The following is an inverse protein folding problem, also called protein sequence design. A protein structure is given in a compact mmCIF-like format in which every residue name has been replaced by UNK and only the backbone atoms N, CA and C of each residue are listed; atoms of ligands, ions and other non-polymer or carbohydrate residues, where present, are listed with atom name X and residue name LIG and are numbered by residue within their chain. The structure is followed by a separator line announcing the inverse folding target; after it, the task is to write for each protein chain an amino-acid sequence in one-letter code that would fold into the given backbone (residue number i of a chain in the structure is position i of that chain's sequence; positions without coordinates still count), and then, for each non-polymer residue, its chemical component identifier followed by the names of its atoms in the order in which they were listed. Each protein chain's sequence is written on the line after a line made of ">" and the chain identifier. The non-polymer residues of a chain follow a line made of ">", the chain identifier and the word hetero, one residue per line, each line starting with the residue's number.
data_IF_666976913104
#
_entry.id   IF_666976913104
#
_cell.length_a   1.000
_cell.length_b   1.000
_cell.length_c   1.000
_cell.angle_alpha   90.00
_cell.angle_beta   90.00
_cell.angle_gamma   90.00
#
_symmetry.space_group_name_H-M   'P 1'
#
loop_
_entity.id
_entity.type
_entity.pdbx_description
1 polymer ?
#
# COMPACT_ATOMS: atom_id res chain seq x y z
N UNK A 1 -4.40 -17.99 -3.54
CA UNK A 1 -5.00 -16.94 -2.67
C UNK A 1 -6.19 -17.17 -2.94
N UNK A 2 -7.00 -17.77 -2.00
CA UNK A 2 -8.59 -18.03 -1.81
C UNK A 2 -9.23 -16.72 -1.81
N UNK A 3 -10.57 -16.50 -2.32
CA UNK A 3 -11.46 -15.71 -2.00
C UNK A 3 -12.06 -15.75 -0.81
N UNK A 4 -11.85 -14.77 0.38
CA UNK A 4 -12.60 -14.23 1.81
C UNK A 4 -14.15 -15.44 1.58
N UNK A 5 -14.08 -16.40 2.68
CA UNK A 5 -15.49 -16.49 3.19
C UNK A 5 -16.72 -15.89 3.42
N UNK A 6 -16.34 -14.82 3.71
CA UNK A 6 -17.03 -13.68 4.54
C UNK A 6 -17.91 -13.21 2.52
N UNK A 7 -18.94 -13.11 2.17
CA UNK A 7 -20.02 -13.23 1.13
C UNK A 7 -19.60 -11.28 0.94
N UNK A 8 -20.16 -10.72 2.52
CA UNK A 8 -20.08 -9.16 1.92
C UNK A 8 -18.90 -8.86 2.06
N UNK A 9 -17.71 -9.25 2.44
CA UNK A 9 -16.09 -9.01 2.06
C UNK A 9 -15.75 -9.06 0.14
N UNK A 10 -16.60 -10.01 0.19
CA UNK A 10 -16.06 -10.95 -1.17
C UNK A 10 -17.72 -9.90 -2.12
N UNK A 11 -18.32 -9.43 -2.03
CA UNK A 11 -19.11 -8.51 -2.56
C UNK A 11 -18.09 -7.10 -2.41
N UNK A 12 -18.44 -6.47 -1.50
CA UNK A 12 -17.40 -4.94 -1.44
C UNK A 12 -15.86 -5.22 -1.98
N UNK A 13 -15.36 -6.25 -2.20
CA UNK A 13 -14.49 -6.46 -2.77
C UNK A 13 -14.25 -5.99 -4.30
N UNK A 14 -15.09 -6.93 -4.75
CA UNK A 14 -16.04 -6.57 -6.56
C UNK A 14 -16.52 -4.84 -6.46
N UNK A 15 -17.12 -4.63 -5.77
CA UNK A 15 -17.71 -3.21 -5.97
C UNK A 15 -16.09 -2.00 -6.09
N UNK A 16 -15.49 -2.02 -5.00
CA UNK A 16 -14.27 -1.56 -5.19
C UNK A 16 -13.36 -1.57 -5.98
N UNK A 17 -13.08 -2.69 -7.03
CA UNK A 17 -12.27 -3.30 -8.17
C UNK A 17 -13.55 -2.19 -9.30
N UNK A 18 -14.30 -2.24 -9.30
CA UNK A 18 -15.42 -1.35 -10.19
C UNK A 18 -15.18 -0.48 -9.97
N UNK A 19 -15.43 0.45 -9.07
CA UNK A 19 -14.80 1.71 -8.51
C UNK A 19 -13.45 2.34 -8.96
N UNK A 20 -12.62 1.54 -8.75
CA UNK A 20 -10.99 1.91 -8.79
C UNK A 20 -10.61 1.73 -10.40
N UNK A 21 -11.01 0.73 -11.52
CA UNK A 21 -11.55 0.70 -12.45
C UNK A 21 -11.89 2.02 -13.15
N UNK A 22 -13.40 2.58 -12.95
CA UNK A 22 -13.40 3.59 -13.79
C UNK A 22 -13.01 5.55 -13.14
N UNK A 23 -12.10 5.23 -12.03
CA UNK A 23 -11.14 6.00 -11.57
C UNK A 23 -9.69 6.11 -12.16
N UNK A 24 -9.18 4.83 -12.89
CA UNK A 24 -7.59 4.52 -12.97
C UNK A 24 -7.32 3.95 -14.01
N UNK A 25 -8.81 3.72 -14.51
CA UNK A 25 -8.31 3.32 -15.87
C UNK A 25 -8.70 1.92 -15.68
N UNK A 26 -8.46 0.63 -16.92
CA UNK A 26 -8.61 -0.93 -16.77
C UNK A 26 -7.76 -1.48 -15.68
N UNK A 27 -6.41 -1.08 -15.78
CA UNK A 27 -5.52 -2.32 -14.71
C UNK A 27 -5.47 -0.76 -13.21
N UNK A 28 -6.81 -1.03 -12.43
CA UNK A 28 -6.14 -0.01 -11.32
C UNK A 28 -4.70 -0.71 -10.68
N UNK A 29 -4.36 -0.34 -10.51
CA UNK A 29 -2.62 -0.72 -9.87
C UNK A 29 -2.59 -1.12 -8.62
N UNK A 30 -2.22 -2.19 -8.28
CA UNK A 30 -2.57 -2.80 -6.95
C UNK A 30 -1.38 -2.75 -6.76
N UNK A 31 -1.08 -2.57 -5.29
CA UNK A 31 -0.33 -2.10 -4.52
C UNK A 31 -0.41 -2.12 -3.02
N UNK A 32 0.26 -3.27 -2.43
CA UNK A 32 0.18 -3.94 -0.82
C UNK A 32 0.84 -2.96 -0.31
N UNK A 33 1.57 -1.91 -0.40
CA UNK A 33 2.30 -0.58 0.27
C UNK A 33 2.00 0.68 -0.32
N UNK A 34 2.02 1.49 0.32
CA UNK A 34 2.07 3.44 -0.23
C UNK A 34 2.88 3.79 0.17
N UNK A 35 2.94 5.45 -0.79
CA UNK A 35 3.87 6.27 -0.46
C UNK A 35 3.80 7.16 0.66
N UNK A 36 2.55 6.52 1.33
CA UNK A 36 1.73 7.71 2.31
C UNK A 36 1.47 6.59 3.36
N UNK A 37 1.92 6.98 4.75
CA UNK A 37 1.32 6.28 5.99
C UNK A 37 -0.16 6.16 6.24
N UNK A 38 -0.64 5.73 5.71
CA UNK A 38 -2.19 6.24 5.33
C UNK A 38 -3.04 5.78 4.43
N UNK A 39 -4.86 5.68 4.81
CA UNK A 39 -5.93 5.08 4.24
C UNK A 39 -6.78 5.45 4.39
N UNK A 40 -7.86 5.44 3.25
CA UNK A 40 -9.01 6.43 3.54
C UNK A 40 -10.23 5.72 4.04
N UNK A 41 -10.13 4.51 5.04
CA UNK A 41 -10.77 3.86 5.44
C UNK A 41 -10.23 3.15 6.57
N UNK A 42 -11.43 2.91 7.85
CA UNK A 42 -10.83 1.79 8.43
C UNK A 42 -10.87 0.38 8.38
N UNK A 43 -12.22 -0.26 7.38
CA UNK A 43 -12.71 -1.05 6.81
C UNK A 43 -12.55 -1.15 5.28
N UNK A 44 -13.08 -1.71 4.69
CA UNK A 44 -13.62 -1.88 3.11
C UNK A 44 -14.92 -1.29 2.89
N UNK A 45 -15.56 -1.20 3.62
CA UNK A 45 -17.02 -0.36 3.63
C UNK A 45 -16.71 1.04 3.58
N UNK A 46 -15.56 1.71 4.14
CA UNK A 46 -15.47 3.29 4.19
C UNK A 46 -14.27 3.47 3.43
N UNK A 47 -13.41 2.74 2.95
CA UNK A 47 -12.79 3.43 2.24
C UNK A 47 -13.67 2.75 0.56
N UNK A 48 -14.52 2.04 0.63
CA UNK A 48 -15.76 2.25 -1.03
C UNK A 48 -16.24 3.08 -0.80
N UNK A 49 -17.12 3.67 0.06
CA UNK A 49 -17.63 5.18 0.74
C UNK A 49 -16.77 5.95 -0.32
N UNK A 50 -15.64 5.99 0.75
CA UNK A 50 -14.59 7.34 0.25
C UNK A 50 -14.34 6.98 -1.47
N UNK A 51 -13.88 6.13 -1.75
CA UNK A 51 -13.72 6.12 -3.39
C UNK A 51 -14.92 6.58 -4.26
N UNK A 52 -16.32 6.07 -3.30
CA UNK A 52 -17.80 6.24 -4.56
C UNK A 52 -17.54 7.25 -4.19
N UNK A 53 -17.26 8.44 -3.09
CA UNK A 53 -17.62 9.95 -3.12
C UNK A 53 -16.64 10.41 -4.04
N UNK A 54 -15.04 10.11 -4.34
CA UNK A 54 -14.24 10.84 -5.25
C UNK A 54 -14.54 10.41 -6.93
N UNK A 55 -15.20 9.12 -6.83
CA UNK A 55 -16.06 9.06 -8.31
C UNK A 55 -17.26 9.99 -8.70
N UNK A 56 -18.01 10.44 -7.49
CA UNK A 56 -18.74 11.09 -7.93
C UNK A 56 -18.71 12.67 -7.71
N UNK A 57 -17.58 12.89 -7.25
CA UNK A 57 -17.34 14.58 -7.18
C UNK A 57 -17.59 14.72 -5.73
N UNK A 58 -18.10 13.77 -4.85
CA UNK A 58 -18.89 14.78 -3.79
C UNK A 58 -17.86 14.44 -2.29
N UNK A 59 -16.26 14.48 -2.76
CA UNK A 59 -15.30 14.39 -1.23
C UNK A 59 -15.43 14.99 -0.75
N UNK A 60 -15.51 16.66 -0.58
CA UNK A 60 -15.59 17.39 -0.12
C UNK A 60 -16.94 17.33 0.68
N UNK A 61 -18.34 16.83 0.18
CA UNK A 61 -19.45 16.75 1.18
C UNK A 61 -18.99 15.59 2.33
N UNK A 62 -18.53 14.33 1.85
CA UNK A 62 -17.91 13.12 2.56
C UNK A 62 -17.15 13.73 4.17
N UNK A 63 -15.95 14.28 3.33
CA UNK A 63 -15.22 14.43 4.50
C UNK A 63 -15.61 15.24 5.94
N UNK A 64 -16.71 16.24 5.89
CA UNK A 64 -17.34 16.55 6.52
C UNK A 64 -17.80 15.88 7.76
N UNK A 65 -17.91 14.88 7.22
CA UNK A 65 -18.63 14.04 7.92
C UNK A 65 -18.01 13.00 8.55
N UNK A 66 -16.77 12.62 8.43
CA UNK A 66 -15.67 11.90 8.31
C UNK A 66 -14.24 12.17 8.32
N UNK A 67 -13.82 12.50 9.82
CA UNK A 67 -12.67 13.14 10.01
C UNK A 67 -11.85 12.46 10.05
N UNK A 68 -11.80 10.93 9.95
CA UNK A 68 -10.42 10.23 9.56
C UNK A 68 -10.33 9.84 8.68
N UNK A 69 -11.38 10.23 7.23
CA UNK A 69 -10.94 10.31 5.47
C UNK A 69 -10.52 11.62 5.44
N UNK A 70 -10.78 12.84 6.11
CA UNK A 70 -10.12 14.42 6.31
C UNK A 70 -9.08 14.47 6.24
N UNK A 71 -8.66 13.86 7.59
CA UNK A 71 -7.28 13.50 7.93
C UNK A 71 -6.14 13.20 6.71
N UNK A 72 -7.15 11.71 6.11
CA UNK A 72 -5.91 11.28 5.24
C UNK A 72 -6.35 12.07 3.95
N UNK A 73 -7.25 13.16 3.20
CA UNK A 73 -7.44 14.14 2.14
C UNK A 73 -6.27 14.53 2.19
N UNK A 74 -5.95 15.44 3.82
CA UNK A 74 -4.46 16.35 4.38
C UNK A 74 -3.13 15.75 4.48
N UNK A 75 -3.19 14.56 4.09
CA UNK A 75 -1.95 14.33 4.19
C UNK A 75 -0.87 14.36 3.28
N UNK A 76 0.18 15.13 3.31
CA UNK A 76 0.95 15.62 2.25
C UNK A 76 1.75 14.06 1.17
N UNK A 77 1.39 15.08 -0.24
CA UNK A 77 1.43 14.11 -1.19
C UNK A 77 2.59 14.32 -2.47
N UNK A 78 3.74 14.44 -1.68
CA UNK A 78 4.82 15.15 -2.32
C UNK A 78 5.47 13.87 -3.38
N UNK A 79 5.87 15.02 -4.49
CA UNK A 79 6.55 14.07 -5.72
C UNK A 79 7.97 13.75 -5.11
N UNK A 80 8.52 12.35 -5.47
CA UNK A 80 9.35 11.83 -5.41
C UNK A 80 10.43 12.15 -6.34
N UNK A 81 11.59 12.20 -6.33
CA UNK A 81 12.88 12.43 -7.19
C UNK A 81 12.50 11.65 -8.01
N UNK A 82 12.65 10.14 -7.60
CA UNK A 82 12.46 8.91 -8.60
C UNK A 82 11.83 7.91 -7.35
N UNK A 83 11.54 6.92 -8.01
CA UNK A 83 11.09 5.23 -7.05
C UNK A 83 12.42 4.66 -5.71
N UNK A 84 13.16 5.28 -6.38
CA UNK A 84 14.57 5.07 -5.54
C UNK A 84 14.63 5.82 -4.50
N UNK A 85 14.09 7.10 -4.61
CA UNK A 85 14.14 8.14 -2.97
C UNK A 85 12.69 7.97 -2.37
N UNK A 86 11.98 7.07 -2.81
CA UNK A 86 10.44 7.39 -2.07
C UNK A 86 10.48 5.91 -0.82
N UNK A 87 9.80 6.30 0.28
CA UNK A 87 9.52 5.28 1.41
C UNK A 87 8.40 5.06 1.17
N UNK A 88 7.84 3.48 1.75
CA UNK A 88 6.79 2.68 1.18
C UNK A 88 6.37 2.64 2.81
N UNK A 89 4.97 2.35 3.08
CA UNK A 89 4.60 1.62 4.41
C UNK A 89 3.32 0.41 3.72
N UNK A 90 3.23 -0.39 4.42
CA UNK A 90 2.35 -1.07 4.52
C UNK A 90 0.76 -0.94 4.79
N UNK A 91 1.18 0.22 5.94
CA UNK A 91 0.13 0.81 6.72
C UNK A 91 -0.59 -0.16 7.60
N UNK A 92 -1.41 -1.72 7.33
CA UNK A 92 -1.71 -2.42 7.77
C UNK A 92 -0.72 -2.74 8.97
N UNK A 93 -1.26 -3.41 10.36
CA UNK A 93 -0.56 -3.86 10.78
C UNK A 93 -0.07 -5.09 11.26
N UNK A 94 0.94 -6.15 11.27
CA UNK A 94 0.76 -7.54 11.29
C UNK A 94 1.73 -7.77 12.32
N UNK A 95 1.33 -9.41 12.93
CA UNK A 95 1.51 -10.07 13.98
C UNK A 95 2.53 -10.97 13.73
N UNK A 96 3.84 -10.69 14.71
CA UNK A 96 5.03 -11.66 14.51
C UNK A 96 4.64 -12.82 15.76
N UNK A 97 4.53 -14.13 15.34
CA UNK A 97 4.60 -15.15 16.28
C UNK A 97 6.29 -15.54 16.57
N UNK A 98 6.80 -15.33 17.91
CA UNK A 98 7.60 -16.05 17.94
C UNK A 98 7.81 -17.66 18.37
N UNK A 99 8.85 -18.28 18.06
CA UNK A 99 9.02 -19.72 18.48
C UNK A 99 8.15 -19.88 19.89
N UNK A 100 8.44 -19.20 20.77
CA UNK A 100 7.73 -18.90 22.30
C UNK A 100 6.14 -19.35 22.08
N UNK A 101 5.65 -18.69 20.73
CA UNK A 101 4.02 -18.54 21.00
C UNK A 101 4.05 -16.76 21.58
N UNK A 102 5.02 -15.85 21.58
CA UNK A 102 4.86 -14.60 22.10
C UNK A 102 5.21 -13.92 20.56
N UNK A 103 3.64 -13.15 21.03
CA UNK A 103 3.15 -12.02 19.81
C UNK A 103 3.69 -10.89 19.65
N UNK A 104 4.11 -10.29 18.77
CA UNK A 104 4.56 -8.67 18.73
C UNK A 104 3.65 -8.21 17.31
N UNK A 105 3.10 -7.10 17.45
CA UNK A 105 2.41 -6.44 16.52
C UNK A 105 3.74 -5.25 15.89
N UNK A 106 3.75 -5.22 14.93
CA UNK A 106 4.45 -4.43 13.83
C UNK A 106 3.96 -3.84 12.23
N UNK A 107 4.56 -2.65 11.87
CA UNK A 107 4.14 -2.02 10.91
C UNK A 107 4.78 -2.09 9.75
N UNK A 108 5.36 -2.45 8.41
CA UNK A 108 6.34 -2.48 7.89
C UNK A 108 6.41 -1.23 7.20
N UNK A 109 7.39 -0.97 6.67
CA UNK A 109 8.19 0.19 5.89
C UNK A 109 9.19 0.06 5.21
N UNK A 110 9.42 0.41 4.09
CA UNK A 110 10.47 0.45 2.95
C UNK A 110 11.28 1.76 3.03
N UNK A 111 12.38 1.70 3.07
CA UNK A 111 13.04 2.70 3.86
C UNK A 111 14.24 3.10 1.89
N UNK A 112 14.43 3.97 1.66
CA UNK A 112 15.23 3.86 0.44
C UNK A 112 16.26 4.24 1.17
N UNK A 113 17.43 3.47 0.59
CA UNK A 113 19.18 3.49 0.90
C UNK A 113 19.56 5.02 0.41
N UNK A 114 19.61 5.26 -0.21
CA UNK A 114 20.03 6.79 -0.98
C UNK A 114 19.25 7.92 -0.09
N UNK A 115 17.94 7.45 0.68
CA UNK A 115 17.82 8.89 1.87
C UNK A 115 16.41 9.38 0.88
N UNK A 116 15.18 9.56 0.79
CA UNK A 116 14.28 10.37 0.87
C UNK A 116 14.33 11.96 0.32
N UNK A 117 13.95 12.16 -0.99
CA UNK A 117 13.97 13.11 -2.39
C UNK A 117 12.95 13.13 -2.76
N UNK A 118 12.33 14.86 -2.40
CA UNK A 118 11.35 15.32 -3.08
C UNK A 118 11.80 16.57 -4.52
N UNK A 119 10.74 16.66 -5.02
CA UNK A 119 10.42 17.64 -6.19
C UNK A 119 9.04 18.44 -5.77
N UNK A 120 9.87 19.90 -6.19
CA UNK A 120 8.84 20.56 -6.77
C UNK A 120 7.42 20.18 -7.38
N UNK A 121 6.54 21.19 -7.28
CA UNK A 121 5.23 20.67 -8.03
C UNK A 121 5.26 20.98 -9.69
N UNK A 122 6.27 21.86 -9.87
CA UNK A 122 7.14 22.54 -11.13
C UNK A 122 8.09 21.63 -11.63
N UNK A 123 9.26 21.27 -10.73
CA UNK A 123 9.70 20.20 -11.19
C UNK A 123 9.54 19.19 -11.89
N UNK A 124 8.68 18.45 -10.84
CA UNK A 124 7.71 17.19 -11.37
C UNK A 124 7.08 16.88 -12.92
N UNK A 125 6.39 18.68 -13.16
CA UNK A 125 5.88 18.70 -14.25
C UNK A 125 6.78 18.77 -15.59
N UNK A 126 7.97 19.02 -15.08
CA UNK A 126 9.13 19.24 -16.47
C UNK A 126 9.28 17.96 -16.51
N UNK A 127 9.68 17.25 -15.69
CA UNK A 127 9.91 16.04 -16.00
C UNK A 127 9.21 15.35 -16.80
N UNK A 128 8.07 15.95 -17.17
CA UNK A 128 6.91 14.68 -17.76
C UNK A 128 6.51 13.31 -17.03
N UNK A 129 5.20 13.01 -17.51
CA UNK A 129 4.46 12.03 -16.97
C UNK A 129 5.05 10.95 -16.32
N UNK A 130 5.92 10.75 -17.05
CA UNK A 130 7.03 9.12 -16.68
C UNK A 130 7.77 9.20 -15.91
N UNK A 131 8.63 10.07 -15.78
CA UNK A 131 9.83 10.24 -15.34
C UNK A 131 10.11 9.51 -13.93
N UNK A 132 8.98 8.74 -13.00
CA UNK A 132 9.60 7.91 -12.43
C UNK A 132 9.99 6.74 -12.99
N UNK A 133 8.93 6.24 -13.65
CA UNK A 133 9.78 5.23 -14.50
C UNK A 133 10.58 5.23 -15.18
N UNK A 134 11.11 5.82 -16.06
CA UNK A 134 12.71 6.03 -17.11
C UNK A 134 13.19 6.24 -15.78
N UNK A 135 13.17 6.73 -14.46
CA UNK A 135 14.51 7.34 -13.55
C UNK A 135 14.93 5.94 -12.96
N UNK A 136 14.43 5.06 -12.61
CA UNK A 136 14.44 3.59 -11.76
C UNK A 136 15.05 3.02 -12.97
N UNK A 137 15.12 3.01 -14.26
CA UNK A 137 15.30 2.29 -15.23
C UNK A 137 17.02 2.85 -15.70
N UNK A 138 17.18 4.03 -15.58
CA UNK A 138 18.18 5.26 -15.80
C UNK A 138 19.06 4.40 -13.77
N UNK A 139 18.39 4.54 -13.00
CA UNK A 139 19.50 3.69 -11.67
C UNK A 139 20.01 2.70 -11.56
N UNK A 140 18.79 1.82 -11.94
CA UNK A 140 19.11 0.29 -12.41
C UNK A 140 20.47 0.16 -13.49
N UNK A 141 20.78 1.46 -14.09
CA UNK A 141 21.25 1.53 -15.47
C UNK A 141 23.29 1.79 -14.56
N UNK A 142 23.12 2.11 -13.62
CA UNK A 142 24.27 2.59 -12.58
C UNK A 142 24.80 1.42 -11.90
N UNK A 143 23.80 0.68 -11.06
CA UNK A 143 24.06 -0.38 -10.24
C UNK A 143 22.56 -0.69 -9.76
N UNK A 144 22.56 -1.93 -8.10
CA UNK A 144 21.72 -1.99 -7.76
C UNK A 144 20.82 -1.00 -6.79
N UNK A 145 19.72 -0.60 -6.67
CA UNK A 145 18.81 -0.27 -5.86
C UNK A 145 18.54 -0.50 -4.70
N UNK A 146 18.97 0.10 -3.78
CA UNK A 146 19.01 -0.91 -2.47
C UNK A 146 17.72 0.44 -1.67
N UNK A 147 17.48 -1.02 -0.50
CA UNK A 147 16.22 -0.40 0.11
C UNK A 147 16.10 -1.13 1.93
N UNK A 148 15.93 -0.63 2.68
CA UNK A 148 15.81 -1.18 4.11
C UNK A 148 14.36 -1.58 4.21
N UNK A 149 14.43 -3.28 4.65
CA UNK A 149 13.22 -3.50 5.19
C UNK A 149 12.94 -3.29 6.64
N UNK A 150 11.82 -2.56 7.06
CA UNK A 150 12.01 -1.97 8.71
C UNK A 150 10.60 -2.08 9.33
N UNK A 151 10.56 -2.47 10.15
CA UNK A 151 9.27 -2.73 11.10
C UNK A 151 9.76 -1.76 12.35
N UNK A 152 8.37 -1.08 12.80
CA UNK A 152 7.79 -0.44 13.74
C UNK A 152 7.18 -1.43 14.09
N UNK A 153 7.90 -1.32 15.70
CA UNK A 153 6.90 -2.22 16.86
C UNK A 153 6.02 -1.49 17.99
N UNK A 154 4.75 -2.22 18.09
CA UNK A 154 4.11 -1.70 18.75
C UNK A 154 4.42 -1.95 20.12
N UNK A 155 3.32 -0.65 21.19
CA UNK A 155 3.74 -0.63 22.54
C UNK A 155 2.59 -1.00 23.04
N UNK A 156 2.39 -1.13 24.24
CA UNK A 156 0.85 -1.14 25.26
C UNK A 156 0.02 -0.23 24.94
N UNK A 157 -1.33 -0.46 25.11
CA UNK A 157 -2.14 0.80 24.44
C UNK A 157 -1.95 1.00 23.10
N UNK A 158 -1.26 0.86 21.99
CA UNK A 158 -1.12 0.85 20.56
C UNK A 158 -2.48 0.50 19.75
N UNK A 159 -3.32 1.10 19.10
CA UNK A 159 -3.89 0.66 18.10
C UNK A 159 -3.68 -0.12 16.93
N UNK A 160 -4.06 -1.71 17.22
CA UNK A 160 -3.33 -2.47 16.10
C UNK A 160 -4.52 -3.04 15.42
N UNK A 161 -5.76 -2.75 15.26
CA UNK A 161 -6.73 -3.04 14.70
C UNK A 161 -7.12 -2.10 13.41
N UNK A 162 -7.02 -1.11 13.56
CA UNK A 162 -7.23 0.25 12.93
C UNK A 162 -6.10 0.82 12.24
N UNK A 163 -5.82 0.92 11.04
CA UNK A 163 -5.07 1.52 9.84
C UNK A 163 -4.73 2.74 10.19
N UNK A 164 -5.97 3.58 10.07
CA UNK A 164 -5.89 5.13 10.54
C UNK A 164 -5.62 5.43 11.85
N UNK A 165 -5.69 4.90 12.91
CA UNK A 165 -4.69 5.55 14.04
C UNK A 165 -3.30 4.96 14.11
N UNK A 166 -2.52 6.10 13.80
CA UNK A 166 -0.71 6.27 13.95
C UNK A 166 -0.39 5.61 15.37
N UNK A 167 0.74 4.94 15.34
CA UNK A 167 1.48 4.82 16.39
C UNK A 167 2.47 6.03 16.63
N UNK A 168 3.19 6.82 17.53
CA UNK A 168 3.84 7.72 17.30
C UNK A 168 5.32 7.46 16.92
N UNK A 169 5.83 8.48 16.27
CA UNK A 169 7.14 7.88 15.74
C UNK A 169 8.50 8.21 16.30
N UNK A 170 8.35 7.68 17.91
CA UNK A 170 9.07 7.81 18.98
C UNK A 170 9.50 5.98 19.13
N UNK A 171 8.36 4.79 18.66
CA UNK A 171 8.43 3.43 18.45
C UNK A 171 9.57 3.23 17.89
N UNK A 172 9.95 2.34 18.83
CA UNK A 172 11.15 1.48 17.96
C UNK A 172 10.67 0.98 16.72
N UNK A 173 11.78 1.26 15.75
CA UNK A 173 12.36 0.52 14.59
C UNK A 173 13.29 -0.51 14.69
N UNK A 174 12.98 -1.66 13.73
CA UNK A 174 13.97 -2.52 13.64
C UNK A 174 14.72 -2.74 12.34
N UNK A 175 15.68 -3.22 11.73
CA UNK A 175 15.90 -3.26 10.19
C UNK A 175 16.05 -4.85 10.30
N UNK A 176 15.41 -5.28 9.21
CA UNK A 176 15.01 -6.41 8.97
C UNK A 176 15.91 -7.41 7.75
N UNK A 177 15.89 -6.52 7.11
CA UNK A 177 17.00 -6.78 6.15
C UNK A 177 17.28 -5.65 4.80
N UNK A 178 17.56 -5.72 3.62
CA UNK A 178 17.93 -5.22 2.64
C UNK A 178 17.16 -5.76 1.48
N UNK A 179 17.03 -5.12 0.71
CA UNK A 179 15.95 -5.10 -0.46
C UNK A 179 16.74 -4.65 -1.65
N UNK A 180 17.28 -5.50 -2.54
CA UNK A 180 18.07 -4.70 -3.45
C UNK A 180 17.19 -5.16 -5.16
N UNK A 181 17.02 -4.18 -5.87
CA UNK A 181 16.47 -4.04 -6.85
C UNK A 181 17.79 -4.35 -8.08
N UNK A 182 17.74 -5.11 -8.81
CA UNK A 182 18.91 -5.59 -9.71
C UNK A 182 18.69 -5.15 -11.38
N UNK A 183 17.31 -5.32 -11.48
CA UNK A 183 16.86 -5.69 -12.74
C UNK A 183 15.59 -5.25 -12.99
N UNK A 184 15.39 -5.20 -14.55
CA UNK A 184 14.04 -4.90 -15.18
C UNK A 184 13.52 -6.28 -16.16
N UNK A 185 12.41 -6.81 -15.32
CA UNK A 185 12.02 -7.87 -16.48
C UNK A 185 11.56 -7.52 -17.99
N UNK A 186 12.25 -8.27 -18.27
CA UNK A 186 11.93 -8.42 -19.97
C UNK A 186 10.35 -8.66 -20.03
N UNK A 187 9.88 -8.04 -21.23
CA UNK A 187 8.61 -7.83 -21.35
C UNK A 187 7.68 -7.50 -20.29
N UNK A 188 7.71 -6.67 -19.38
CA UNK A 188 7.73 -6.06 -17.65
C UNK A 188 5.81 -6.63 -17.77
N UNK A 189 5.47 -5.55 -19.45
CA UNK A 189 3.65 -5.29 -19.41
C UNK A 189 3.13 -6.54 -19.62
N UNK A 190 3.45 -7.41 -20.18
CA UNK A 190 3.04 -8.98 -20.35
C UNK A 190 3.46 -9.79 -18.73
N UNK A 191 4.34 -9.76 -18.07
CA UNK A 191 4.93 -10.19 -16.61
C UNK A 191 3.82 -9.49 -16.06
N UNK A 192 3.46 -8.47 -15.70
CA UNK A 192 2.76 -7.94 -14.62
C UNK A 192 1.42 -8.49 -14.78
N UNK A 193 0.82 -9.09 -16.10
CA UNK A 193 -0.67 -9.51 -16.15
C UNK A 193 -1.03 -11.19 -15.53
N UNK A 194 0.38 -11.65 -14.94
CA UNK A 194 0.76 -12.78 -14.23
C UNK A 194 1.02 -12.73 -12.69
N UNK A 195 1.29 -11.25 -12.13
CA UNK A 195 1.47 -10.87 -10.90
C UNK A 195 0.48 -10.74 -10.27
N UNK A 196 -0.20 -11.55 -8.90
CA UNK A 196 -1.12 -10.93 -8.33
C UNK A 196 -0.47 -10.78 -6.48
N UNK A 197 -0.51 -9.59 -6.24
CA UNK A 197 -0.30 -9.52 -4.67
C UNK A 197 -1.31 -9.69 -4.17
N UNK A 198 -0.71 -10.90 -2.09
CA UNK A 198 -1.53 -11.39 -1.61
C UNK A 198 -1.41 -10.60 -0.64
N UNK A 199 -2.31 -9.63 0.03
CA UNK A 199 -1.24 -8.43 1.69
C UNK A 199 -1.80 -9.84 2.81
N UNK A 200 -2.31 -10.67 2.45
CA UNK A 200 -2.10 -11.55 4.20
C UNK A 200 -1.20 -12.86 3.81
N UNK A 201 -0.21 -12.57 4.87
CA UNK A 201 0.92 -13.40 4.87
C UNK A 201 0.30 -14.98 5.28
N UNK A 202 1.37 -15.66 3.88
CA UNK A 202 0.88 -16.79 4.09
C UNK A 202 2.35 -17.76 4.33
N UNK A 203 2.78 -17.30 5.34
CA UNK A 203 4.01 -18.04 6.30
C UNK A 203 3.90 -17.94 7.64
N UNK A 204 4.71 -19.10 8.28
CA UNK A 204 4.59 -19.44 9.30
C UNK A 204 5.57 -18.47 9.94
N UNK A 205 4.66 -17.94 11.16
CA UNK A 205 5.14 -16.98 12.29
C UNK A 205 4.86 -15.03 11.99
N UNK A 206 4.19 -15.16 10.90
CA UNK A 206 3.81 -13.58 10.29
C UNK A 206 2.08 -13.86 10.24
N UNK A 207 1.03 -13.42 11.07
CA UNK A 207 0.18 -13.36 10.93
C UNK A 207 -0.33 -11.91 10.53
N UNK A 208 -2.01 -11.74 10.40
CA UNK A 208 -2.61 -10.35 10.32
C UNK A 208 -3.04 -10.18 11.71
N UNK A 209 -2.69 -8.49 12.12
CA UNK A 209 -4.12 -8.32 13.43
C UNK A 209 -5.75 -8.18 13.39
N UNK A 210 -6.07 -7.93 14.19
CA UNK A 210 -7.81 -7.86 13.74
C UNK A 210 -8.38 -6.37 13.07
N UNK A 211 -7.26 -6.03 11.76
CA UNK A 211 -7.39 -4.85 10.86
C UNK A 211 -8.14 -5.30 10.28
N UNK A 212 -9.64 -5.44 9.65
CA UNK A 212 -10.46 -5.81 9.27
C UNK A 212 -10.05 -5.60 7.56
N UNK A 213 -9.53 -4.19 7.30
CA UNK A 213 -8.74 -4.07 6.03
C UNK A 213 -8.37 -4.45 5.11
N UNK A 214 -7.14 -5.76 5.81
CA UNK A 214 -6.45 -6.33 5.40
C UNK A 214 -7.49 -7.66 3.99
N UNK A 215 -8.99 -8.35 4.87
CA UNK A 215 -9.45 -9.12 4.10
C UNK A 215 -10.00 -8.31 3.57
N UNK A 216 -10.56 -7.03 3.25
CA UNK A 216 -11.20 -6.44 1.72
C UNK A 216 -10.32 -6.32 0.98
N UNK A 217 -8.86 -6.15 1.13
CA UNK A 217 -7.55 -5.73 0.25
C UNK A 217 -7.66 -7.27 -0.46
N UNK A 218 -7.63 -8.26 0.23
CA UNK A 218 -7.16 -9.42 -0.81
C UNK A 218 -8.28 -9.59 -1.58
N UNK A 219 -9.49 -9.76 -0.91
CA UNK A 219 -10.47 -9.56 -2.17
C UNK A 219 -10.51 -9.50 -3.10
N UNK A 220 -9.84 -7.81 -2.97
CA UNK A 220 -10.34 -6.79 -3.96
C UNK A 220 -8.85 -7.07 -5.04
N UNK A 221 -8.10 -7.69 -4.34
CA UNK A 221 -6.72 -7.81 -5.32
C UNK A 221 -6.41 -9.43 -6.18
N UNK A 222 -7.58 -10.20 -5.22
CA UNK A 222 -7.82 -11.58 -5.90
C UNK A 222 -8.69 -11.57 -7.44
N UNK A 223 -9.65 -10.53 -7.15
CA UNK A 223 -10.87 -10.28 -8.24
C UNK A 223 -10.01 -9.35 -9.09
N UNK A 224 -9.29 -8.23 -8.84
CA UNK A 224 -8.11 -7.78 -10.16
C UNK A 224 -7.66 -8.46 -10.76
N UNK A 225 -6.76 -9.34 -9.91
CA UNK A 225 -6.26 -10.30 -10.56
C UNK A 225 -6.37 -11.12 -11.76
N UNK A 226 -7.49 -12.33 -11.30
CA UNK A 226 -8.34 -12.73 -11.95
C UNK A 226 -8.40 -11.99 -13.37
N UNK A 227 -9.19 -11.08 -13.20
CA UNK A 227 -9.97 -9.98 -14.22
C UNK A 227 -8.39 -9.69 -15.50
N UNK A 228 -7.51 -9.55 -14.42
CA UNK A 228 -6.00 -9.25 -15.30
C UNK A 228 -5.87 -10.01 -16.99
N UNK A 229 -5.65 -11.60 -15.49
CA UNK A 229 -5.21 -12.67 -16.16
C UNK A 229 -6.02 -13.05 -17.87
N UNK A 230 -7.36 -12.78 -17.26
CA UNK A 230 -7.96 -13.42 -18.31
C UNK A 230 -8.22 -12.54 -19.49
N UNK A 231 -7.81 -11.01 -19.68
CA UNK A 231 -7.95 -10.14 -20.21
C UNK A 231 -6.72 -9.83 -21.31
#
# INVERSE_FOLDING_TARGET
>A
MPLPDDPKVADVGKKLVGTLRWLSGPRPGIRPAHSIDGTPGSNGEEAFEFFTALKNGTITEYIKDHPKAAHFVQLPRPFPESFAHQRHFAVNTFKFIAASGKETFVRYRIEPVLGVQELSAEEAVARGPNYLYEGIVEMLGKGPVQFKLTVQIAEEGDVTSDPLVKWPDTRKVVELGTISLVDVLNDNAAQQKYIIFDPIPRIDGVEISDDQLLQYRAAAYLVSGLEHRNA
#
